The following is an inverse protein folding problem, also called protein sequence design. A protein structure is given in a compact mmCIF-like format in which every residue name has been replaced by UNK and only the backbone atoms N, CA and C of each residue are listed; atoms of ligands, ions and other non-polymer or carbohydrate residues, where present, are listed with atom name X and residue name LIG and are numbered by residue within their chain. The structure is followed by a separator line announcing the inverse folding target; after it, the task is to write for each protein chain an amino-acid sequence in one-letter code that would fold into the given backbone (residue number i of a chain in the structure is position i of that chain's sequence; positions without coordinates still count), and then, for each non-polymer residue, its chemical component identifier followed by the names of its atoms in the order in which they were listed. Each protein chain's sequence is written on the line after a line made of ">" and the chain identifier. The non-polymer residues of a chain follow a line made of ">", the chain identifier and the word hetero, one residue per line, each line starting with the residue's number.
data_IF_477160196088
#
_entry.id   IF_477160196088
#
_cell.length_a   1.000
_cell.length_b   1.000
_cell.length_c   1.000
_cell.angle_alpha   90.00
_cell.angle_beta   90.00
_cell.angle_gamma   90.00
#
_symmetry.space_group_name_H-M   'P 1'
#
loop_
_entity.id
_entity.type
_entity.pdbx_description
1 polymer ?
#
# COMPACT_ATOMS: atom_id res chain seq x y z
N UNK A 1 8.80 -0.22 3.43
CA UNK A 1 8.44 -0.71 2.35
C UNK A 1 7.41 -2.06 2.75
N UNK A 2 6.58 -1.81 2.19
CA UNK A 2 5.52 -3.28 2.06
C UNK A 2 6.03 -3.55 0.73
N UNK A 3 6.16 -5.00 0.05
CA UNK A 3 6.53 -5.75 -0.78
C UNK A 3 4.59 -6.37 -1.50
N UNK A 4 4.15 -6.56 -0.34
CA UNK A 4 2.69 -7.51 -0.72
C UNK A 4 1.56 -7.47 0.56
N UNK A 5 0.85 -7.38 0.30
CA UNK A 5 -0.59 -6.73 0.92
C UNK A 5 -1.49 -8.01 -0.12
N UNK A 6 -1.44 -9.42 0.83
CA UNK A 6 -2.10 -10.13 -0.15
C UNK A 6 -3.63 -10.92 0.95
N UNK A 7 -4.64 -11.29 0.42
CA UNK A 7 -5.99 -11.70 1.12
C UNK A 7 -6.74 -13.11 0.64
N UNK A 8 -6.41 -13.69 1.51
CA UNK A 8 -7.38 -15.13 0.01
C UNK A 8 -8.46 -14.86 0.06
N UNK A 9 -8.73 -15.58 -1.44
CA UNK A 9 -10.24 -15.01 -1.86
C UNK A 9 -10.88 -15.30 -0.79
N UNK A 10 -11.51 -16.10 -0.18
CA UNK A 10 -12.48 -16.40 0.67
C UNK A 10 -12.88 -15.19 1.88
N UNK A 11 -11.58 -14.57 2.15
CA UNK A 11 -11.57 -13.56 3.38
C UNK A 11 -11.35 -12.22 2.73
N UNK A 12 -11.73 -11.72 1.20
CA UNK A 12 -11.49 -10.72 0.79
C UNK A 12 -13.02 -10.08 1.02
N UNK A 13 -13.13 -8.46 0.65
CA UNK A 13 -13.84 -7.88 0.99
C UNK A 13 -14.66 -7.83 2.70
N UNK A 14 -14.06 -8.46 3.36
CA UNK A 14 -14.35 -8.45 4.69
C UNK A 14 -13.25 -7.36 5.55
N UNK A 15 -12.79 -6.59 5.06
CA UNK A 15 -12.29 -5.47 5.71
C UNK A 15 -10.57 -6.34 6.36
N UNK A 16 -10.05 -6.85 5.85
CA UNK A 16 -9.12 -7.79 6.33
C UNK A 16 -7.61 -6.71 6.42
N UNK A 17 -7.50 -6.69 4.46
CA UNK A 17 -6.38 -5.81 4.07
C UNK A 17 -6.15 -4.91 4.78
N UNK A 18 -7.88 -4.06 5.16
CA UNK A 18 -7.68 -2.52 5.72
C UNK A 18 -7.12 -2.63 7.13
N UNK A 19 -7.74 -3.45 7.70
CA UNK A 19 -7.02 -3.74 9.23
C UNK A 19 -5.80 -4.10 9.36
N UNK A 20 -5.16 -5.08 8.19
CA UNK A 20 -3.50 -5.02 8.82
C UNK A 20 -2.78 -3.68 7.94
N UNK A 21 -3.00 -2.75 7.03
CA UNK A 21 -2.44 -1.99 6.92
C UNK A 21 -2.65 -0.40 8.02
N UNK A 22 -3.74 -0.35 8.51
CA UNK A 22 -4.01 0.39 9.79
C UNK A 22 -2.91 0.41 10.61
N UNK A 23 -2.83 -1.21 11.04
CA UNK A 23 -2.11 -1.83 11.92
C UNK A 23 -0.55 -1.10 12.07
N UNK A 24 -0.39 -1.94 10.49
CA UNK A 24 1.24 -1.39 10.12
C UNK A 24 1.19 0.03 9.82
N UNK A 25 0.60 1.36 9.79
CA UNK A 25 0.71 2.43 9.39
C UNK A 25 1.08 2.70 11.41
N UNK A 26 0.10 2.39 11.86
CA UNK A 26 0.03 2.79 13.79
C UNK A 26 1.50 2.44 13.79
N UNK A 27 1.93 1.02 13.37
CA UNK A 27 3.40 0.52 14.17
C UNK A 27 4.09 1.40 13.52
N UNK A 28 4.50 1.67 12.24
CA UNK A 28 5.31 2.73 11.20
C UNK A 28 5.19 4.09 12.49
N UNK A 29 4.05 4.80 12.76
CA UNK A 29 4.29 6.00 13.25
C UNK A 29 4.94 5.92 15.15
N UNK A 30 4.74 4.55 15.34
CA UNK A 30 5.08 4.26 17.07
C UNK A 30 6.58 3.78 16.99
N UNK A 31 7.44 3.50 16.23
CA UNK A 31 8.79 3.79 15.39
C UNK A 31 9.35 4.86 15.22
N UNK A 32 8.59 5.60 14.65
CA UNK A 32 8.69 7.32 14.96
C UNK A 32 9.54 7.07 12.91
N UNK A 33 9.04 6.54 12.14
CA UNK A 33 9.36 6.42 10.68
C UNK A 33 8.61 7.64 9.94
N UNK A 34 9.42 8.06 9.21
CA UNK A 34 9.00 9.31 8.14
C UNK A 34 7.91 9.14 7.24
N UNK A 35 7.22 7.84 7.07
CA UNK A 35 6.27 7.27 6.28
C UNK A 35 6.06 5.60 6.30
N UNK A 36 5.30 5.45 5.25
CA UNK A 36 5.19 4.49 4.51
C UNK A 36 5.08 4.16 2.82
N UNK A 37 5.65 3.25 2.28
CA UNK A 37 6.09 3.37 0.48
C UNK A 37 5.66 1.73 0.29
N UNK A 38 4.25 1.62 -0.69
CA UNK A 38 4.39 0.26 -1.77
C UNK A 38 4.71 0.84 -2.72
N UNK A 39 4.43 -0.16 -3.87
CA UNK A 39 3.69 -0.19 -5.43
C UNK A 39 2.71 -0.60 -5.54
N UNK A 40 2.18 -0.65 -6.46
CA UNK A 40 0.27 -1.00 -6.96
C UNK A 40 0.10 -0.73 -8.25
N UNK A 41 -0.88 -1.58 -8.80
CA UNK A 41 -1.20 -1.54 -9.87
C UNK A 41 -2.18 -0.27 -9.96
N UNK A 42 -2.37 -0.09 -11.21
CA UNK A 42 -3.18 1.47 -11.45
C UNK A 42 -4.14 1.39 -10.36
N UNK A 43 -5.38 0.00 -10.98
CA UNK A 43 -6.36 -0.40 -10.61
C UNK A 43 -6.79 -0.54 -8.85
N UNK A 44 -5.94 -0.31 -8.62
CA UNK A 44 -5.63 -0.47 -6.67
C UNK A 44 -5.06 1.30 -5.80
N UNK A 45 -4.67 1.83 -7.04
CA UNK A 45 -4.31 3.26 -6.25
C UNK A 45 -5.47 3.74 -5.63
N UNK A 46 -6.44 4.15 -6.18
CA UNK A 46 -7.85 4.28 -5.42
C UNK A 46 -8.13 3.96 -4.09
N UNK A 47 -7.94 2.25 -3.94
CA UNK A 47 -8.18 1.67 -2.88
C UNK A 47 -6.97 2.35 -1.68
N UNK A 48 -5.90 1.93 -1.99
CA UNK A 48 -4.44 2.60 -0.92
C UNK A 48 -5.34 4.17 -0.64
N UNK A 49 -5.55 5.02 -1.62
CA UNK A 49 -5.83 6.55 -1.50
C UNK A 49 -6.77 6.88 -0.51
N UNK A 50 -7.18 5.52 0.02
CA UNK A 50 -8.34 5.78 1.21
C UNK A 50 -7.55 5.60 2.65
N UNK A 51 -6.57 5.41 2.91
CA UNK A 51 -5.36 5.61 3.63
C UNK A 51 -4.41 6.71 4.03
N UNK A 52 -4.69 7.37 2.97
CA UNK A 52 -3.90 8.44 3.01
C UNK A 52 -3.01 8.26 1.80
N UNK A 53 -2.62 7.17 1.11
CA UNK A 53 -1.28 7.23 0.59
C UNK A 53 -1.48 8.56 -0.52
N UNK A 54 -0.11 8.94 -0.61
CA UNK A 54 -0.62 9.70 -2.81
C UNK A 54 0.47 8.85 -3.48
N UNK A 55 -0.47 8.92 -4.45
CA UNK A 55 0.19 7.96 -5.56
C UNK A 55 1.32 9.64 -6.45
N UNK A 56 2.02 9.14 -6.64
CA UNK A 56 3.56 9.76 -6.66
C UNK A 56 4.32 9.31 -8.34
N UNK A 57 3.24 8.37 -9.36
CA UNK A 57 3.52 8.24 -10.75
C UNK A 57 4.11 6.99 -10.45
N UNK A 58 4.27 7.03 -11.95
CA UNK A 58 5.03 5.80 -12.50
C UNK A 58 6.48 5.03 -11.55
N UNK A 59 6.05 3.82 -11.24
CA UNK A 59 7.30 3.37 -10.09
C UNK A 59 8.48 3.69 -11.43
N UNK A 60 9.72 3.08 -11.40
CA UNK A 60 10.85 2.68 -11.74
C UNK A 60 11.00 1.08 -11.49
N UNK A 61 9.88 0.63 -10.94
CA UNK A 61 10.18 -0.74 -10.93
C UNK A 61 9.47 -1.86 -12.24
N UNK A 62 10.55 -2.50 -12.73
CA UNK A 62 10.01 -3.30 -14.06
C UNK A 62 9.31 -4.73 -14.07
N UNK A 63 9.32 -4.88 -12.33
CA UNK A 63 9.23 -6.50 -11.83
C UNK A 63 7.35 -6.89 -12.23
N UNK A 64 7.78 -8.11 -13.15
CA UNK A 64 6.16 -8.94 -13.35
C UNK A 64 5.97 -8.45 -14.98
N UNK A 65 7.14 -7.24 -15.78
CA UNK A 65 6.62 -6.44 -16.99
C UNK A 65 5.03 -5.86 -16.44
N UNK A 66 4.86 -5.76 -15.72
CA UNK A 66 3.52 -4.69 -15.46
C UNK A 66 3.89 -3.10 -14.64
N UNK A 67 3.62 -2.60 -14.88
CA UNK A 67 3.58 -0.92 -14.72
C UNK A 67 3.18 -0.79 -13.39
N UNK A 68 3.91 -0.34 -12.68
CA UNK A 68 3.82 0.23 -11.17
C UNK A 68 3.59 1.20 -10.82
N UNK A 69 2.77 1.86 -10.05
CA UNK A 69 2.77 3.19 -9.56
C UNK A 69 3.63 3.42 -7.91
N UNK A 70 4.15 4.41 -7.60
CA UNK A 70 4.55 4.92 -6.40
C UNK A 70 3.69 5.32 -5.41
N UNK A 71 3.22 4.94 -4.30
CA UNK A 71 2.39 5.14 -3.48
C UNK A 71 3.28 5.04 -1.77
N UNK A 72 2.99 6.88 -1.31
CA UNK A 72 3.53 6.96 -0.39
C UNK A 72 2.30 7.65 0.67
N UNK A 73 2.65 7.11 1.93
CA UNK A 73 1.85 7.52 2.77
C UNK A 73 2.88 8.22 3.91
N UNK A 74 3.03 9.62 4.08
CA UNK A 74 3.75 10.78 4.83
C UNK A 74 3.38 10.50 6.59
N UNK A 75 4.03 10.03 7.79
CA UNK A 75 3.47 9.85 8.82
C UNK A 75 3.78 11.41 9.69
#
# INVERSE_FOLDING_TARGET
>A
MIFGVDTLPDFRRQGCAARLLHHVIDQARAQGRKGVVLTCKDKLAHYYATFGFVNEGVSRSTHGDVTWYQMRLRL
#
